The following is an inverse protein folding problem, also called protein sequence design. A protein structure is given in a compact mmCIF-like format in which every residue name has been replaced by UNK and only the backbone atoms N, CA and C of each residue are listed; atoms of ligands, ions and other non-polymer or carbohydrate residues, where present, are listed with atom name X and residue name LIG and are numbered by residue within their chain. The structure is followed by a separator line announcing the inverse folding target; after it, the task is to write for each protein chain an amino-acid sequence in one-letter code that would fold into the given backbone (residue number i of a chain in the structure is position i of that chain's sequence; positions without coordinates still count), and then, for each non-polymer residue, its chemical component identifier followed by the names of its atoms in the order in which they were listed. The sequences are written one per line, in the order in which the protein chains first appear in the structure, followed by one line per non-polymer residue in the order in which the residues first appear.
data_IF_869671662196
#
_entry.id   IF_869671662196
#
_cell.length_a   1.000
_cell.length_b   1.000
_cell.length_c   1.000
_cell.angle_alpha   90.00
_cell.angle_beta   90.00
_cell.angle_gamma   90.00
#
_symmetry.space_group_name_H-M   'P 1'
#
loop_
_entity.id
_entity.type
_entity.pdbx_description
1 polymer ?
#
# COMPACT_ATOMS: atom_id res chain seq x y z
N UNK A 1 19.96 -15.66 6.23
CA UNK A 1 20.30 -14.98 5.24
C UNK A 1 19.76 -13.49 4.95
N UNK A 2 19.44 -12.57 5.85
CA UNK A 2 18.61 -11.74 5.51
C UNK A 2 18.97 -10.36 6.72
N UNK A 3 20.11 -10.10 6.83
CA UNK A 3 20.23 -9.02 7.78
C UNK A 3 21.33 -8.22 7.10
N UNK A 4 22.06 -8.23 5.68
CA UNK A 4 22.57 -7.33 5.35
C UNK A 4 21.82 -6.18 4.46
N UNK A 5 20.98 -6.10 3.88
CA UNK A 5 20.56 -5.25 3.03
C UNK A 5 19.35 -3.73 3.90
N UNK A 6 19.01 -4.47 5.16
CA UNK A 6 18.65 -3.20 5.81
C UNK A 6 19.89 -2.26 6.28
N UNK A 7 21.70 -3.32 6.49
CA UNK A 7 22.21 -2.42 7.10
C UNK A 7 22.97 -1.71 5.62
N UNK A 8 22.41 -1.34 4.27
CA UNK A 8 23.12 -0.86 3.05
C UNK A 8 22.75 0.58 3.38
N UNK A 9 21.37 0.60 3.09
CA UNK A 9 20.87 1.98 3.57
C UNK A 9 21.14 3.38 3.75
N UNK A 10 20.82 2.33 5.48
CA UNK A 10 21.47 3.40 6.98
C UNK A 10 23.07 3.61 7.03
N UNK A 11 24.07 2.67 6.43
CA UNK A 11 25.29 2.62 6.17
C UNK A 11 25.62 3.77 5.33
N UNK A 12 24.90 4.03 3.95
CA UNK A 12 25.08 4.91 2.85
C UNK A 12 24.67 6.12 3.16
N UNK A 13 24.06 6.17 3.95
CA UNK A 13 23.25 7.75 4.46
C UNK A 13 24.49 8.50 5.57
N UNK A 14 24.94 7.46 6.44
CA UNK A 14 25.71 7.45 7.58
C UNK A 14 26.62 7.91 6.71
N UNK A 15 27.53 7.07 5.67
CA UNK A 15 28.61 7.35 5.00
C UNK A 15 28.90 8.52 4.49
N UNK A 16 27.37 9.00 3.35
CA UNK A 16 27.42 10.56 3.54
C UNK A 16 27.78 11.69 4.14
N UNK A 17 27.03 11.80 5.23
CA UNK A 17 27.23 12.38 6.30
C UNK A 17 28.11 12.18 6.87
N UNK A 18 29.33 11.66 7.12
CA UNK A 18 30.53 11.52 7.72
C UNK A 18 31.50 11.92 6.62
N UNK A 19 31.37 11.80 5.84
CA UNK A 19 32.23 12.42 4.47
C UNK A 19 31.73 14.01 4.72
N UNK A 20 30.83 14.34 4.27
CA UNK A 20 30.92 15.75 4.43
C UNK A 20 30.66 16.90 5.22
N UNK A 21 30.77 15.72 6.71
CA UNK A 21 30.98 16.44 8.22
C UNK A 21 33.30 16.75 7.97
N UNK A 22 33.63 14.92 7.63
CA UNK A 22 34.71 15.54 7.29
C UNK A 22 35.77 16.20 6.68
N UNK A 23 35.12 16.61 5.04
CA UNK A 23 35.40 17.81 4.33
C UNK A 23 34.83 19.32 4.99
N UNK A 24 34.16 19.52 5.42
CA UNK A 24 34.03 20.65 6.63
C UNK A 24 34.88 20.41 7.53
N UNK A 25 35.72 19.73 8.09
CA UNK A 25 36.12 19.87 9.26
C UNK A 25 37.42 20.49 8.48
N UNK A 26 37.85 19.59 7.21
CA UNK A 26 39.52 19.92 6.47
C UNK A 26 39.44 21.25 5.88
N UNK A 27 38.47 21.81 5.78
CA UNK A 27 38.18 23.01 5.07
C UNK A 27 38.29 24.25 6.26
N UNK A 28 37.62 23.88 7.33
CA UNK A 28 38.31 24.87 8.99
C UNK A 28 39.68 25.35 9.10
N UNK A 29 39.95 23.42 8.99
CA UNK A 29 41.36 23.29 9.28
C UNK A 29 42.27 24.43 8.56
N UNK A 30 42.28 24.12 6.89
CA UNK A 30 42.97 25.18 6.04
C UNK A 30 42.64 26.86 6.38
N UNK A 31 41.71 27.22 6.77
CA UNK A 31 40.96 27.93 6.93
C UNK A 31 42.10 29.12 8.18
N UNK A 32 41.77 28.24 9.35
CA UNK A 32 42.20 28.37 10.50
C UNK A 32 43.67 28.58 10.61
N UNK A 33 44.63 27.71 9.64
CA UNK A 33 46.17 27.58 9.24
C UNK A 33 46.42 29.36 8.45
N UNK A 34 45.61 29.13 7.67
CA UNK A 34 45.69 30.50 7.34
C UNK A 34 45.38 32.23 7.95
N UNK A 35 44.40 31.50 8.91
CA UNK A 35 44.12 32.89 9.52
C UNK A 35 44.58 33.36 11.06
N UNK A 36 45.64 32.14 11.23
CA UNK A 36 46.15 32.17 12.95
C UNK A 36 44.70 31.83 13.49
N UNK A 37 44.05 31.68 13.05
CA UNK A 37 42.85 30.99 13.83
C UNK A 37 41.17 31.66 13.33
N UNK A 38 39.86 31.17 13.83
CA UNK A 38 38.50 31.30 13.30
C UNK A 38 38.28 32.01 14.36
N UNK A 39 37.36 33.07 14.05
CA UNK A 39 36.03 33.69 14.44
C UNK A 39 34.99 32.83 14.71
N UNK A 40 33.93 32.61 15.19
CA UNK A 40 32.34 32.05 14.98
C UNK A 40 31.90 33.08 14.13
N UNK A 41 32.00 33.87 13.61
CA UNK A 41 31.65 34.17 12.76
C UNK A 41 31.84 34.01 11.19
N UNK A 42 33.51 33.40 10.77
CA UNK A 42 34.24 32.87 9.99
C UNK A 42 33.65 31.44 10.22
N UNK A 43 33.12 30.75 11.12
CA UNK A 43 32.42 29.45 11.26
C UNK A 43 31.44 29.65 10.38
N UNK A 44 30.66 30.42 10.51
CA UNK A 44 29.37 30.60 9.49
C UNK A 44 29.13 30.61 8.89
N UNK A 45 29.98 31.80 7.89
CA UNK A 45 30.23 31.96 6.55
C UNK A 45 30.71 31.36 5.79
N UNK A 46 31.45 30.20 6.18
CA UNK A 46 32.54 29.63 6.08
C UNK A 46 31.33 27.96 5.47
N UNK A 47 30.35 27.75 6.90
CA UNK A 47 29.54 26.93 6.81
C UNK A 47 28.59 27.26 5.81
N UNK A 48 28.08 28.49 5.42
CA UNK A 48 26.64 28.49 4.88
C UNK A 48 27.95 28.59 3.54
N UNK A 49 29.04 28.63 2.70
CA UNK A 49 29.68 28.82 1.63
C UNK A 49 29.79 27.30 1.54
N UNK A 50 30.07 26.58 1.98
CA UNK A 50 29.90 24.81 2.11
C UNK A 50 29.26 24.11 1.89
N UNK A 51 27.65 24.68 1.95
CA UNK A 51 25.92 24.22 1.90
C UNK A 51 25.72 24.50 0.85
N UNK A 52 26.40 25.68 0.26
CA UNK A 52 25.63 26.30 -1.29
C UNK A 52 26.50 25.47 -2.12
N UNK A 53 28.12 25.25 -2.06
CA UNK A 53 28.60 24.71 -3.17
C UNK A 53 28.25 22.94 -2.79
N UNK A 54 28.69 22.44 -2.13
CA UNK A 54 28.38 21.28 -1.92
C UNK A 54 27.32 20.49 -1.99
N UNK A 55 25.86 21.21 -1.88
CA UNK A 55 24.66 21.02 -1.94
C UNK A 55 24.38 20.37 -3.50
N UNK A 56 24.85 21.10 -4.57
CA UNK A 56 24.56 20.63 -5.64
C UNK A 56 25.58 19.48 -6.25
N UNK A 57 27.08 18.96 -5.55
CA UNK A 57 27.56 18.09 -5.58
C UNK A 57 26.88 16.84 -5.08
N UNK A 58 26.47 16.70 -4.10
CA UNK A 58 25.86 15.96 -3.18
C UNK A 58 24.72 15.31 -3.58
N UNK A 59 23.56 15.96 -4.59
CA UNK A 59 22.25 15.75 -4.30
C UNK A 59 22.30 14.78 -5.30
N UNK A 60 22.71 14.26 -6.04
CA UNK A 60 22.36 13.18 -7.06
C UNK A 60 23.22 12.12 -5.85
N UNK A 61 23.43 12.19 -4.95
CA UNK A 61 23.99 10.82 -4.55
C UNK A 61 23.06 10.42 -3.04
N UNK A 62 22.38 11.55 -2.59
CA UNK A 62 21.25 11.71 -1.70
C UNK A 62 20.34 11.19 -2.30
N UNK A 63 19.87 11.68 -3.42
CA UNK A 63 18.89 11.26 -4.22
C UNK A 63 18.95 9.56 -4.73
N UNK A 64 19.70 9.33 -5.00
CA UNK A 64 20.39 7.47 -5.21
C UNK A 64 19.53 6.81 -3.74
N UNK A 65 20.73 7.16 -2.67
CA UNK A 65 20.51 6.37 -1.14
C UNK A 65 19.15 6.94 -1.21
N UNK A 66 18.55 7.44 -1.40
CA UNK A 66 17.18 8.00 -0.63
C UNK A 66 16.20 7.18 -1.92
N UNK A 67 16.06 6.72 -3.27
CA UNK A 67 15.48 6.16 -4.19
C UNK A 67 15.85 4.97 -3.62
N UNK A 68 17.11 4.43 -3.46
CA UNK A 68 17.91 2.88 -3.09
C UNK A 68 16.72 2.57 -1.81
N UNK A 69 16.57 3.23 -0.62
CA UNK A 69 16.02 2.63 0.66
C UNK A 69 14.68 3.26 0.75
N UNK A 70 14.13 3.65 -0.63
CA UNK A 70 12.72 3.73 -1.29
C UNK A 70 12.18 2.27 -1.65
N UNK A 71 13.04 1.77 -3.20
CA UNK A 71 12.94 0.92 -3.63
C UNK A 71 12.99 -0.49 -2.40
N UNK A 72 13.74 -0.31 -1.71
CA UNK A 72 13.93 -1.70 -0.74
C UNK A 72 12.53 -1.50 0.67
N UNK A 73 11.95 -0.18 0.86
CA UNK A 73 10.91 -0.28 1.15
C UNK A 73 9.95 -0.38 0.54
N UNK A 74 9.58 -0.36 -0.59
CA UNK A 74 9.10 -0.92 -2.23
C UNK A 74 8.72 -2.89 -2.05
N UNK A 75 10.08 -2.98 -2.33
CA UNK A 75 10.29 -4.47 -2.29
C UNK A 75 9.59 -5.26 -0.95
N UNK A 76 9.74 -4.77 0.38
CA UNK A 76 9.29 -4.85 1.12
C UNK A 76 7.86 -5.06 1.87
N UNK A 77 7.41 -4.31 0.86
CA UNK A 77 5.98 -3.89 1.16
C UNK A 77 5.37 -4.57 0.22
N UNK A 78 5.57 -5.15 -1.25
CA UNK A 78 5.27 -6.34 -1.88
C UNK A 78 5.57 -7.17 -1.09
N UNK A 79 6.27 -7.46 -0.65
CA UNK A 79 6.30 -8.79 0.26
C UNK A 79 5.51 -9.15 1.52
N UNK A 80 5.13 -7.34 2.05
CA UNK A 80 4.30 -7.25 3.33
C UNK A 80 2.38 -7.54 2.97
N UNK A 81 2.42 -7.18 1.43
CA UNK A 81 0.95 -7.74 0.99
C UNK A 81 0.24 -9.03 1.14
N UNK A 82 1.93 -10.05 0.87
CA UNK A 82 1.71 -11.61 0.86
C UNK A 82 1.93 -11.81 2.60
N UNK A 83 2.23 -10.86 3.53
CA UNK A 83 2.34 -11.56 5.00
C UNK A 83 0.87 -10.67 5.76
N UNK A 84 0.08 -10.38 5.08
CA UNK A 84 -0.92 -9.88 5.67
C UNK A 84 -2.42 -10.67 5.48
N UNK A 85 -2.31 -11.50 5.64
CA UNK A 85 -3.69 -12.68 5.43
C UNK A 85 -5.19 -11.81 5.00
N UNK A 86 -5.45 -10.99 6.06
CA UNK A 86 -6.99 -9.87 5.47
C UNK A 86 -6.93 -9.25 4.18
N UNK A 87 -5.59 -8.92 3.74
CA UNK A 87 -5.50 -8.02 2.67
C UNK A 87 -5.57 -9.05 1.10
N UNK A 88 -5.27 -10.48 1.39
CA UNK A 88 -4.86 -11.65 0.81
C UNK A 88 -6.46 -11.87 0.13
N UNK A 89 -6.78 -12.15 1.29
CA UNK A 89 -8.63 -12.50 1.30
C UNK A 89 -9.09 -11.26 0.55
N UNK A 90 -8.97 -9.80 0.69
CA UNK A 90 -9.76 -9.08 0.32
C UNK A 90 -9.56 -9.19 -1.48
N UNK A 91 -8.65 -9.27 -1.94
CA UNK A 91 -7.76 -9.47 -3.14
C UNK A 91 -8.11 -10.24 -3.95
N UNK A 92 -8.06 -11.84 -3.22
CA UNK A 92 -8.77 -12.71 -4.04
C UNK A 92 -10.19 -12.49 -4.93
N UNK A 93 -11.07 -11.82 -4.16
CA UNK A 93 -12.20 -11.01 -5.09
C UNK A 93 -12.57 -10.35 -6.14
N UNK A 94 -10.74 -10.04 -6.16
CA UNK A 94 -11.19 -9.32 -7.54
C UNK A 94 -9.89 -9.29 -8.57
N UNK A 95 -8.81 -10.66 -7.81
CA UNK A 95 -7.72 -10.70 -8.62
C UNK A 95 -7.65 -10.87 -10.02
N UNK A 96 -8.77 -11.79 -10.92
CA UNK A 96 -8.78 -11.91 -12.27
C UNK A 96 -8.74 -10.73 -12.68
N UNK A 97 -9.09 -9.38 -12.06
CA UNK A 97 -8.58 -8.24 -13.27
C UNK A 97 -7.24 -7.51 -13.32
N UNK A 98 -6.79 -8.37 -12.52
CA UNK A 98 -5.25 -8.09 -12.97
C UNK A 98 -4.63 -8.98 -14.20
N UNK A 99 -3.29 -8.61 -14.80
CA UNK A 99 -2.41 -9.32 -15.56
C UNK A 99 -2.50 -10.66 -15.27
N UNK A 100 -2.61 -11.73 -16.33
CA UNK A 100 -1.85 -13.11 -15.27
C UNK A 100 -0.58 -13.05 -15.34
N UNK A 101 -0.35 -13.99 -14.35
CA UNK A 101 1.28 -13.97 -13.96
C UNK A 101 1.22 -15.85 -13.64
N UNK A 102 2.37 -16.17 -13.67
CA UNK A 102 2.40 -17.23 -13.59
C UNK A 102 2.53 -17.52 -11.87
N UNK A 103 1.79 -18.72 -11.79
CA UNK A 103 1.28 -19.11 -10.41
C UNK A 103 -0.17 -17.95 -9.26
N UNK A 104 -0.67 -17.40 -10.14
CA UNK A 104 -2.04 -16.89 -9.66
C UNK A 104 -3.17 -16.37 -10.26
N UNK A 105 -4.42 -16.23 -9.71
CA UNK A 105 -5.25 -15.82 -10.48
C UNK A 105 -5.79 -14.31 -11.24
N UNK A 106 -4.63 -14.14 -11.86
CA UNK A 106 -4.42 -13.01 -12.73
C UNK A 106 -5.60 -13.27 -14.40
N UNK A 107 -6.18 -12.05 -14.99
CA UNK A 107 -6.49 -12.55 -16.38
C UNK A 107 -6.59 -11.42 -16.81
N UNK A 108 -7.73 -10.61 -16.96
CA UNK A 108 -8.07 -9.77 -18.12
C UNK A 108 -7.03 -8.72 -18.13
N UNK A 109 -6.39 -8.47 -17.34
CA UNK A 109 -5.41 -7.24 -17.23
C UNK A 109 -5.84 -5.64 -17.35
N UNK A 110 -7.08 -5.60 -16.55
CA UNK A 110 -7.69 -4.22 -16.35
C UNK A 110 -7.17 -3.58 -15.58
N UNK A 111 -7.08 -4.19 -14.39
CA UNK A 111 -6.01 -3.40 -13.26
C UNK A 111 -4.78 -3.78 -13.36
N UNK A 112 -4.26 -2.44 -12.91
CA UNK A 112 -2.22 -2.82 -12.58
C UNK A 112 -2.65 -2.94 -11.04
N UNK A 113 -1.38 -4.21 -10.98
CA UNK A 113 -1.76 -4.82 -9.59
C UNK A 113 -0.93 -3.19 -8.54
N UNK A 114 -0.06 -2.36 -9.47
CA UNK A 114 0.34 -0.73 -8.76
C UNK A 114 -1.06 -0.09 -8.03
N UNK A 115 -1.92 -0.88 -8.20
CA UNK A 115 -3.40 -0.41 -6.88
C UNK A 115 -3.61 -0.57 -5.96
N UNK A 116 -2.88 -1.78 -5.60
CA UNK A 116 -3.07 -2.63 -4.10
C UNK A 116 -2.62 -2.10 -3.03
N UNK A 117 -1.28 -1.55 -3.06
CA UNK A 117 -0.98 -0.68 -1.99
C UNK A 117 -1.87 0.70 -1.53
N UNK A 118 -2.52 1.95 -2.70
CA UNK A 118 -3.68 2.56 -2.49
C UNK A 118 -5.08 1.90 -2.06
N UNK A 119 -5.10 0.87 -2.51
CA UNK A 119 -6.31 -0.01 -2.06
C UNK A 119 -6.65 -0.76 -1.06
N UNK A 120 -5.55 -1.27 -0.73
CA UNK A 120 -5.42 -1.74 1.26
C UNK A 120 -5.23 -0.08 2.46
N UNK A 121 -4.95 0.31 2.18
CA UNK A 121 -5.20 1.78 2.76
C UNK A 121 -6.14 2.15 2.81
N UNK A 122 -6.74 2.71 1.19
CA UNK A 122 -8.31 3.08 1.29
C UNK A 122 -9.18 2.02 2.59
N UNK A 123 -9.01 0.93 2.22
CA UNK A 123 -9.81 -0.39 2.92
C UNK A 123 -9.35 0.10 4.49
N UNK A 124 -8.05 0.34 4.71
CA UNK A 124 -7.70 0.90 6.63
C UNK A 124 -8.24 2.16 6.71
N UNK A 125 -8.46 3.01 6.00
CA UNK A 125 -9.03 4.53 6.24
C UNK A 125 -10.57 3.99 6.64
N UNK A 126 -11.15 3.28 5.42
CA UNK A 126 -12.80 3.20 5.55
C UNK A 126 -13.37 2.52 6.73
N UNK A 127 -12.96 1.54 7.32
CA UNK A 127 -12.88 0.86 8.45
C UNK A 127 -12.21 1.16 9.74
N UNK A 128 -11.17 2.11 9.47
CA UNK A 128 -10.81 2.46 10.66
C UNK A 128 -9.24 1.16 11.23
N UNK A 129 -8.20 1.32 11.82
CA UNK A 129 -7.50 0.77 12.27
C UNK A 129 -7.94 -0.84 13.48
N UNK A 130 -8.47 -0.62 14.05
CA UNK A 130 -9.02 -1.47 15.07
C UNK A 130 -9.74 -2.89 14.68
N UNK A 131 -10.85 -2.26 13.31
CA UNK A 131 -11.60 -3.11 12.70
C UNK A 131 -10.51 -3.55 12.11
N UNK A 132 -9.75 -3.43 11.46
CA UNK A 132 -8.52 -3.70 9.80
C UNK A 132 -8.06 -4.95 10.80
N UNK A 133 -7.11 -4.73 12.01
CA UNK A 133 -6.39 -5.23 13.12
C UNK A 133 -7.19 -6.19 13.63
N UNK A 134 -8.42 -6.17 13.86
CA UNK A 134 -9.25 -7.24 14.22
C UNK A 134 -9.32 -8.63 13.01
N UNK A 135 -9.54 -7.80 11.61
CA UNK A 135 -9.51 -9.01 10.63
C UNK A 135 -8.48 -9.54 9.92
N UNK A 136 -7.10 -9.06 10.31
CA UNK A 136 -6.17 -9.72 10.16
C UNK A 136 -5.88 -10.61 11.22
N UNK A 137 -5.86 -10.55 12.50
CA UNK A 137 -6.42 -11.32 13.68
C UNK A 137 -6.94 -12.52 12.85
N UNK A 138 -8.26 -12.42 12.86
CA UNK A 138 -9.13 -13.39 12.35
C UNK A 138 -8.79 -14.17 10.82
N UNK A 139 -8.48 -13.35 9.83
CA UNK A 139 -7.39 -13.94 8.87
C UNK A 139 -6.67 -14.70 8.66
N UNK A 140 -4.92 -14.64 10.08
CA UNK A 140 -4.70 -15.32 10.19
C UNK A 140 -5.08 -16.64 11.07
N UNK A 141 -5.97 -16.26 11.90
CA UNK A 141 -6.16 -17.56 12.32
C UNK A 141 -7.12 -18.44 11.29
N UNK A 142 -7.97 -18.30 10.45
CA UNK A 142 -8.35 -19.04 9.43
C UNK A 142 -7.51 -19.47 8.70
N UNK A 143 -6.10 -18.36 8.23
CA UNK A 143 -5.01 -19.39 7.72
C UNK A 143 -4.44 -20.59 7.90
N UNK A 144 -4.23 -20.67 9.39
CA UNK A 144 -3.75 -21.59 10.24
C UNK A 144 -4.05 -22.72 10.27
N UNK A 145 -6.04 -22.92 10.25
CA UNK A 145 -6.66 -23.49 10.45
C UNK A 145 -6.32 -24.47 9.41
N UNK A 146 -5.96 -23.97 8.05
CA UNK A 146 -5.93 -24.37 6.63
C UNK A 146 -4.55 -24.61 6.16
N UNK A 147 -3.58 -24.95 7.12
CA UNK A 147 -1.99 -25.01 6.87
C UNK A 147 -1.87 -26.36 6.35
N UNK A 148 -0.95 -27.11 5.39
CA UNK A 148 -0.93 -27.87 4.73
C UNK A 148 0.39 -28.79 5.64
N UNK A 149 0.40 -29.65 5.40
CA UNK A 149 1.50 -30.51 6.24
C UNK A 149 2.98 -30.28 5.83
N UNK A 150 2.89 -29.48 4.15
CA UNK A 150 4.44 -29.17 3.91
C UNK A 150 4.94 -27.90 4.28
N UNK A 151 4.06 -27.09 5.15
CA UNK A 151 3.67 -25.73 5.80
C UNK A 151 3.15 -24.39 5.12
N UNK A 152 3.17 -24.48 3.71
CA UNK A 152 1.80 -23.74 3.14
C UNK A 152 0.42 -23.83 3.10
N UNK A 153 -0.20 -23.10 2.82
CA UNK A 153 -1.53 -23.02 3.16
C UNK A 153 -2.57 -23.15 1.74
N UNK A 154 -3.31 -23.72 2.16
CA UNK A 154 -4.36 -24.16 1.31
C UNK A 154 -5.32 -23.26 0.82
N UNK A 155 -5.05 -21.99 -0.22
CA UNK A 155 -5.54 -21.19 -0.40
C UNK A 155 -6.78 -21.41 -0.81
N UNK A 156 -7.68 -22.24 -1.54
CA UNK A 156 -8.91 -22.94 -2.11
C UNK A 156 -9.29 -23.01 -0.93
N UNK A 157 -9.25 -23.83 0.46
CA UNK A 157 -9.81 -23.65 1.16
C UNK A 157 -10.34 -22.92 2.39
N UNK A 158 -9.27 -22.37 2.04
CA UNK A 158 -9.27 -20.50 2.84
C UNK A 158 -10.15 -19.65 2.45
N UNK A 159 -10.37 -19.91 1.09
CA UNK A 159 -11.61 -19.24 0.53
C UNK A 159 -12.64 -19.87 0.31
N UNK A 160 -12.76 -21.06 0.28
CA UNK A 160 -14.38 -21.59 1.03
C UNK A 160 -14.73 -21.77 2.50
N UNK A 161 -13.93 -20.99 2.82
CA UNK A 161 -14.51 -21.31 4.85
C UNK A 161 -15.27 -20.44 4.73
N UNK A 162 -16.56 -20.83 5.77
CA UNK A 162 -17.43 -19.85 5.78
C UNK A 162 -17.03 -18.41 6.81
N UNK A 163 -16.26 -18.99 7.48
CA UNK A 163 -15.59 -17.55 8.36
C UNK A 163 -14.89 -16.42 7.21
N UNK A 164 -14.36 -16.97 6.14
CA UNK A 164 -13.77 -15.73 5.55
C UNK A 164 -14.71 -15.10 4.84
N UNK A 165 -15.82 -15.62 3.84
CA UNK A 165 -17.15 -15.12 3.39
C UNK A 165 -17.17 -13.85 4.76
N UNK A 166 -17.99 -14.72 5.97
CA UNK A 166 -18.72 -13.66 6.71
C UNK A 166 -17.65 -12.34 6.83
N UNK A 167 -16.33 -13.13 7.26
CA UNK A 167 -15.25 -11.54 7.30
C UNK A 167 -15.07 -10.68 6.87
N UNK A 168 -15.25 -11.21 5.25
CA UNK A 168 -15.63 -10.26 4.13
C UNK A 168 -16.79 -9.46 3.63
N UNK A 169 -17.51 -9.95 4.12
CA UNK A 169 -18.82 -9.57 4.01
C UNK A 169 -18.95 -8.18 5.39
N UNK A 170 -19.03 -8.42 6.18
CA UNK A 170 -18.67 -7.69 7.50
C UNK A 170 -18.11 -6.24 7.12
N UNK A 171 -16.85 -6.70 6.46
CA UNK A 171 -15.96 -5.38 6.03
C UNK A 171 -16.42 -4.31 4.78
N UNK A 172 -17.43 -5.31 3.98
CA UNK A 172 -17.83 -4.60 2.71
C UNK A 172 -19.35 -3.95 3.43
N UNK A 173 -19.49 -4.56 4.16
CA UNK A 173 -20.84 -3.41 4.83
C UNK A 173 -20.66 -2.26 5.08
N UNK A 174 -19.19 -2.22 6.17
CA UNK A 174 -18.78 -1.23 6.70
C UNK A 174 -18.09 -0.12 5.55
N UNK A 175 -17.37 -0.88 4.06
CA UNK A 175 -17.14 -0.12 3.33
C UNK A 175 -18.16 0.49 2.31
N UNK A 176 -19.31 -0.43 2.23
CA UNK A 176 -21.46 0.11 1.73
C UNK A 176 -21.58 1.58 2.30
N UNK A 177 -21.40 1.69 3.38
CA UNK A 177 -21.81 2.68 4.35
C UNK A 177 -21.24 3.82 3.79
N UNK A 178 -19.11 3.89 4.19
CA UNK A 178 -18.57 4.61 3.43
C UNK A 178 -18.95 5.57 2.43
N UNK A 179 -19.26 4.78 1.51
CA UNK A 179 -20.12 5.16 0.18
C UNK A 179 -21.50 6.15 0.53
N UNK A 180 -22.01 6.17 1.66
CA UNK A 180 -23.40 7.15 1.58
C UNK A 180 -23.56 8.14 0.56
N UNK A 181 -22.15 9.03 0.34
CA UNK A 181 -22.10 10.05 -0.41
C UNK A 181 -21.13 9.63 -1.62
N UNK A 182 -22.13 9.03 -2.52
CA UNK A 182 -20.92 7.72 -3.61
C UNK A 182 -19.89 8.92 -4.60
N UNK A 183 -20.23 9.74 -5.27
CA UNK A 183 -19.61 10.53 -5.98
C UNK A 183 -18.23 10.98 -5.01
N UNK A 184 -18.22 11.87 -3.98
CA UNK A 184 -17.33 12.68 -3.13
C UNK A 184 -16.54 11.41 -2.56
N UNK A 185 -16.92 10.59 -2.09
CA UNK A 185 -16.18 9.05 -2.00
C UNK A 185 -15.86 8.18 -3.03
N UNK A 186 -16.25 7.88 -3.59
CA UNK A 186 -15.42 7.57 -5.18
C UNK A 186 -14.43 8.59 -5.60
N UNK A 187 -14.61 9.78 -5.69
CA UNK A 187 -13.12 10.86 -6.38
C UNK A 187 -12.36 10.30 -4.87
N UNK A 188 -12.99 10.50 -3.56
CA UNK A 188 -11.86 10.40 -2.97
C UNK A 188 -10.76 8.99 -2.98
N UNK A 189 -11.58 7.99 -3.40
CA UNK A 189 -10.97 7.03 -3.51
C UNK A 189 -10.04 6.49 -4.60
N UNK A 190 -10.20 7.20 -5.74
CA UNK A 190 -9.70 7.45 -7.26
C UNK A 190 -8.32 8.26 -6.68
N UNK A 191 -8.52 9.66 -5.77
CA UNK A 191 -7.55 10.36 -5.79
C UNK A 191 -6.49 9.86 -4.75
N UNK A 192 -7.03 8.72 -3.72
CA UNK A 192 -6.02 7.92 -2.82
C UNK A 192 -5.63 7.23 -2.99
N UNK A 193 -5.79 6.23 -3.92
CA UNK A 193 -5.52 5.12 -4.71
C UNK A 193 -4.02 5.89 -5.81
N UNK A 194 -4.53 6.42 -6.42
CA UNK A 194 -3.83 7.09 -7.25
C UNK A 194 -2.57 7.53 -7.02
N UNK A 195 -3.05 8.56 -5.98
CA UNK A 195 -1.24 8.98 -5.65
C UNK A 195 -0.80 7.68 -4.57
N UNK A 196 -1.01 6.77 -4.23
CA UNK A 196 -0.40 5.64 -3.84
C UNK A 196 -0.21 4.70 -4.70
N UNK A 197 0.08 4.29 -5.82
CA UNK A 197 0.43 3.70 -6.81
C UNK A 197 1.71 2.84 -6.19
N UNK A 198 1.96 1.87 -6.19
CA UNK A 198 3.34 1.13 -6.16
C UNK A 198 3.81 1.31 -7.23
N UNK A 199 5.17 1.94 -6.97
CA UNK A 199 6.24 2.28 -8.37
C UNK A 199 6.70 1.46 -8.87
N UNK A 200 7.16 1.75 -10.26
CA UNK A 200 7.42 0.89 -11.28
C UNK A 200 8.70 1.91 -11.78
N UNK A 201 9.42 0.86 -12.42
CA UNK A 201 10.76 1.05 -13.27
C UNK A 201 9.85 2.51 -14.29
N UNK A 202 10.74 3.60 -14.77
CA UNK A 202 10.66 4.07 -16.06
C UNK A 202 10.09 3.73 -17.60
N UNK A 203 10.50 2.57 -17.35
CA UNK A 203 10.12 1.89 -18.55
C UNK A 203 9.29 0.54 -18.44
N UNK A 204 8.42 0.85 -17.65
CA UNK A 204 7.65 -0.45 -17.42
C UNK A 204 6.42 0.07 -18.20
N UNK A 205 5.58 -1.27 -18.51
CA UNK A 205 4.45 -0.44 -19.50
C UNK A 205 3.78 -0.33 -19.06
N UNK A 206 3.13 -0.06 -17.57
CA UNK A 206 2.01 0.12 -16.55
C UNK A 206 2.42 1.29 -16.04
N UNK A 207 3.73 2.39 -16.24
CA UNK A 207 4.11 3.34 -15.98
C UNK A 207 3.35 4.76 -15.56
N UNK A 208 2.46 4.69 -16.91
CA UNK A 208 1.36 5.97 -16.95
C UNK A 208 0.18 5.34 -16.26
N UNK A 209 -0.17 4.02 -16.04
CA UNK A 209 -1.33 3.42 -15.61
C UNK A 209 -2.14 4.29 -14.30
N UNK A 210 -3.53 4.53 -14.66
CA UNK A 210 -4.00 5.13 -13.34
C UNK A 210 -5.32 4.42 -13.08
N UNK A 211 -6.17 4.43 -11.83
CA UNK A 211 -7.30 3.92 -11.56
C UNK A 211 -8.43 4.83 -11.96
N UNK A 212 -9.12 4.52 -13.47
CA UNK A 212 -10.31 5.33 -13.64
C UNK A 212 -11.20 4.80 -13.16
N UNK A 213 -12.63 5.91 -13.26
CA UNK A 213 -14.05 5.68 -12.55
C UNK A 213 -13.84 4.11 -12.84
N UNK A 214 -14.01 3.90 -14.74
CA UNK A 214 -14.67 2.51 -15.04
C UNK A 214 -13.86 1.67 -14.49
N UNK A 215 -12.43 2.06 -14.20
CA UNK A 215 -11.44 0.43 -13.62
C UNK A 215 -11.76 0.36 -12.37
N UNK A 216 -12.38 1.53 -11.08
CA UNK A 216 -13.39 1.48 -9.54
C UNK A 216 -14.52 0.65 -10.09
N UNK A 217 -15.57 1.05 -10.75
CA UNK A 217 -16.63 0.11 -11.12
C UNK A 217 -16.58 -1.13 -10.82
N UNK A 218 -15.47 -1.84 -12.08
CA UNK A 218 -15.11 -3.13 -11.95
C UNK A 218 -14.22 -3.66 -10.78
N UNK A 219 -13.59 -3.22 -10.06
CA UNK A 219 -13.16 -3.35 -9.16
C UNK A 219 -13.87 -3.85 -8.33
N UNK A 220 -15.32 -2.47 -7.69
CA UNK A 220 -16.06 -2.70 -6.71
C UNK A 220 -17.55 -3.69 -7.14
N UNK A 221 -17.06 -4.01 -7.72
CA UNK A 221 -18.60 -5.22 -8.60
C UNK A 221 -17.78 -6.83 -8.39
N UNK A 222 -16.11 -6.67 -8.40
CA UNK A 222 -15.70 -7.55 -8.74
C UNK A 222 -15.96 -7.88 -7.01
N UNK A 223 -15.68 -6.80 -6.19
CA UNK A 223 -15.45 -7.33 -4.95
C UNK A 223 -16.91 -7.47 -3.63
N UNK A 224 -17.33 -6.91 -4.70
CA UNK A 224 -19.02 -6.91 -3.56
C UNK A 224 -19.78 -7.95 -4.66
N UNK A 225 -19.10 -8.86 -5.68
CA UNK A 225 -19.75 -9.93 -6.14
C UNK A 225 -20.58 -10.88 -5.13
N UNK A 226 -20.01 -11.76 -4.11
CA UNK A 226 -20.09 -12.72 -3.37
C UNK A 226 -21.72 -11.84 -2.32
N UNK A 227 -21.24 -10.56 -1.80
CA UNK A 227 -22.23 -10.50 -1.47
C UNK A 227 -23.70 -9.70 -1.76
N UNK A 228 -23.62 -9.05 -3.22
CA UNK A 228 -24.97 -9.16 -4.03
C UNK A 228 -25.44 -10.55 -4.59
N UNK A 229 -24.53 -11.72 -4.46
CA UNK A 229 -25.05 -12.86 -4.75
C UNK A 229 -26.10 -13.31 -3.31
N UNK A 230 -25.28 -13.50 -2.10
CA UNK A 230 -26.28 -13.57 -0.86
C UNK A 230 -27.31 -12.31 -0.66
N UNK A 231 -27.59 -11.03 -1.42
CA UNK A 231 -28.67 -10.28 -1.36
C UNK A 231 -29.52 -11.18 -1.88
N UNK A 232 -29.46 -12.08 -2.77
CA UNK A 232 -30.45 -12.14 -4.12
C UNK A 232 -30.82 -13.61 -3.47
N UNK A 233 -29.96 -14.09 -2.98
CA UNK A 233 -29.97 -15.65 -2.51
C UNK A 233 -30.44 -16.31 -1.18
N UNK A 234 -30.09 -15.24 -0.51
CA UNK A 234 -30.72 -15.16 1.48
C UNK A 234 -31.01 -14.03 2.10
N UNK A 235 -31.90 -13.08 1.37
CA UNK A 235 -32.00 -12.16 2.21
C UNK A 235 -32.82 -11.76 3.60
N UNK A 236 -33.16 -12.74 3.48
CA UNK A 236 -33.69 -12.36 5.24
C UNK A 236 -32.38 -12.97 6.02
N UNK A 237 -31.59 -13.55 6.02
CA UNK A 237 -30.45 -14.31 6.77
C UNK A 237 -29.66 -12.85 6.98
N UNK A 238 -28.68 -12.55 5.70
CA UNK A 238 -28.51 -10.91 5.59
C UNK A 238 -29.35 -9.54 6.76
N UNK A 239 -30.56 -9.15 6.37
CA UNK A 239 -31.55 -8.90 7.41
C UNK A 239 -31.29 -9.13 8.77
N UNK A 240 -31.23 -10.42 9.28
CA UNK A 240 -31.41 -10.99 10.26
C UNK A 240 -29.70 -10.65 10.73
N UNK A 241 -28.90 -10.72 10.29
CA UNK A 241 -27.24 -10.40 10.54
C UNK A 241 -27.18 -8.69 11.04
N UNK A 242 -27.51 -8.69 10.11
CA UNK A 242 -27.16 -6.70 9.54
C UNK A 242 -27.86 -5.98 10.34
N UNK A 243 -29.59 -6.35 10.12
CA UNK A 243 -30.60 -5.15 10.64
C UNK A 243 -31.13 -4.59 9.12
N UNK A 244 -32.11 -4.38 9.03
CA UNK A 244 -32.78 -3.56 7.83
C UNK A 244 -32.14 -2.50 6.86
N UNK A 245 -31.74 -1.30 7.57
CA UNK A 245 -31.04 -0.06 7.47
C UNK A 245 -29.89 -0.91 6.24
N UNK A 246 -28.83 -1.51 7.49
CA UNK A 246 -27.66 -1.32 6.93
C UNK A 246 -27.95 -2.34 5.57
N UNK A 247 -28.91 -3.46 5.01
CA UNK A 247 -29.01 -4.11 3.95
C UNK A 247 -29.50 -3.04 2.97
N UNK A 248 -30.64 -2.39 3.34
CA UNK A 248 -30.72 -1.32 2.75
C UNK A 248 -29.75 -0.21 2.24
N UNK A 249 -28.94 0.22 2.98
CA UNK A 249 -27.76 1.07 2.72
C UNK A 249 -26.31 0.26 1.73
N UNK A 250 -26.48 -1.08 1.78
CA UNK A 250 -25.45 -1.96 0.66
C UNK A 250 -26.23 -1.95 -0.51
N UNK A 251 -27.82 -2.03 -1.03
CA UNK A 251 -28.07 -1.82 -1.76
C UNK A 251 -28.58 -0.57 -2.66
N UNK A 252 -28.10 0.19 -1.80
CA UNK A 252 -28.68 1.66 -2.51
C UNK A 252 -26.74 1.67 -2.84
N UNK A 253 -25.77 1.41 -2.36
CA UNK A 253 -24.61 1.57 -2.95
C UNK A 253 -24.36 0.99 -3.98
N UNK A 254 -25.17 -0.78 -4.05
CA UNK A 254 -24.66 -1.62 -5.72
C UNK A 254 -25.91 -0.68 -6.49
N UNK A 255 -26.92 -0.17 -6.44
CA UNK A 255 -27.82 0.42 -7.06
C UNK A 255 -26.67 1.73 -8.33
N UNK A 256 -25.88 2.31 -6.61
CA UNK A 256 -25.44 3.54 -7.73
C UNK A 256 -24.12 2.76 -8.40
N UNK A 257 -23.67 2.08 -8.13
CA UNK A 257 -22.85 1.15 -8.98
C UNK A 257 -22.57 0.78 -9.79
N UNK A 258 -23.83 0.43 -10.29
CA UNK A 258 -24.69 -0.35 -10.99
C UNK A 258 -25.00 0.72 -12.45
N UNK A 259 -24.67 2.33 -12.31
CA UNK A 259 -24.85 3.23 -13.35
C UNK A 259 -23.75 4.39 -13.20
N UNK A 260 -22.51 3.34 -12.89
CA UNK A 260 -21.00 3.99 -13.30
C UNK A 260 -20.61 2.98 -14.69
#
# INVERSE_FOLDING_TARGET
MSDSDTSGGLKSCEAIANTMIGHFVTRLEVEAARQGGLTAQDVRRLAEQFMGQEMARFQPTFRRSYDSCTALRESRQWESTRRRPFDRVLMKSFAHLFPARQGDDGGQGLLSRRVIPGFNMAVDKMIGPALYEQCQAKSQAILERHRTSSGTHDWAAVQADPETHALTNDVLVVVAHYFAHFERRRDWFLTLVNSHLGKVAATAPDVHWQLTEHGFAELMRALFADLRAALVSAPAVLRKRYGDHTVDTVEAFLRRLDQV
#
